data_IF_348220364346
#
_entry.id   IF_348220364346
#
_cell.length_a   1.000
_cell.length_b   1.000
_cell.length_c   1.000
_cell.angle_alpha   90.00
_cell.angle_beta   90.00
_cell.angle_gamma   90.00
#
_symmetry.space_group_name_H-M   'P 1'
#
loop_
_entity.id
_entity.type
_entity.pdbx_description
1 polymer ?
#
# COMPACT_ATOMS: atom_id res chain seq x y z
N UNK A 1 -5.26 -7.58 20.30
CA UNK A 1 -5.23 -8.22 20.96
C UNK A 1 -4.36 -9.12 20.12
N UNK A 2 -4.22 -10.78 19.98
CA UNK A 2 -3.54 -11.63 18.90
C UNK A 2 -4.35 -12.37 18.74
N UNK A 3 -5.31 -12.52 19.36
CA UNK A 3 -6.50 -13.21 18.79
C UNK A 3 -7.86 -12.61 18.23
N UNK A 4 -8.63 -12.75 17.03
CA UNK A 4 -9.78 -12.57 16.96
C UNK A 4 -10.73 -13.66 16.53
N UNK A 5 -12.40 -13.12 16.46
CA UNK A 5 -13.00 -14.17 15.75
C UNK A 5 -13.28 -13.49 14.66
N UNK A 6 -14.33 -14.23 13.52
CA UNK A 6 -15.80 -13.57 12.24
C UNK A 6 -15.95 -14.44 11.60
N UNK A 7 -17.12 -14.07 11.63
CA UNK A 7 -18.06 -15.17 11.12
C UNK A 7 -18.21 -14.79 9.36
N UNK A 8 -17.36 -14.06 8.56
CA UNK A 8 -17.07 -13.89 7.51
C UNK A 8 -15.49 -15.18 7.01
N UNK A 9 -15.70 -16.35 7.02
CA UNK A 9 -14.69 -17.16 6.50
C UNK A 9 -14.18 -16.74 5.17
N UNK A 10 -14.83 -16.51 4.03
CA UNK A 10 -14.42 -16.11 2.73
C UNK A 10 -13.58 -15.02 2.90
N UNK A 11 -13.71 -14.08 3.55
CA UNK A 11 -12.66 -12.96 3.66
C UNK A 11 -11.39 -13.21 4.19
N UNK A 12 -11.57 -13.67 5.18
CA UNK A 12 -10.54 -14.38 6.23
C UNK A 12 -9.53 -15.38 4.77
N UNK A 13 -9.99 -16.12 4.39
CA UNK A 13 -9.14 -16.97 3.16
C UNK A 13 -8.94 -16.07 2.30
N UNK A 14 -8.85 -14.91 2.07
CA UNK A 14 -9.08 -14.08 0.92
C UNK A 14 -7.47 -13.02 1.32
N UNK A 15 -7.72 -12.87 3.39
CA UNK A 15 -6.82 -12.08 2.81
C UNK A 15 -5.26 -13.27 3.52
N UNK A 16 -5.25 -13.88 4.00
CA UNK A 16 -4.46 -15.01 3.92
C UNK A 16 -4.10 -15.60 2.40
N UNK A 17 -4.57 -15.23 1.31
CA UNK A 17 -3.78 -15.77 -0.01
C UNK A 17 -3.84 -14.12 -0.68
N UNK A 18 -4.24 -12.79 0.29
CA UNK A 18 -3.64 -11.83 -0.72
C UNK A 18 -4.49 -11.31 -1.85
N UNK A 19 -5.76 -12.38 -2.24
CA UNK A 19 -6.68 -11.85 -2.90
C UNK A 19 -7.69 -10.91 -2.30
N UNK A 20 -7.56 -10.16 -0.99
CA UNK A 20 -8.68 -9.45 -0.36
C UNK A 20 -9.23 -8.28 -1.19
N UNK A 21 -10.67 -8.12 -1.11
CA UNK A 21 -11.34 -7.05 -1.95
C UNK A 21 -10.51 -5.61 -1.32
N UNK A 22 -9.84 -4.97 -2.30
CA UNK A 22 -9.14 -4.17 -1.89
C UNK A 22 -8.84 -2.92 -3.82
N UNK A 23 -8.06 -1.97 -3.49
CA UNK A 23 -7.55 -1.43 -4.05
C UNK A 23 -5.89 -1.87 -5.05
N UNK A 24 -5.10 -2.38 -3.68
CA UNK A 24 -3.86 -2.81 -3.76
C UNK A 24 -3.19 -1.97 -3.68
N UNK A 25 -2.71 -1.06 -2.77
CA UNK A 25 -1.82 -0.15 -2.07
C UNK A 25 -2.24 -0.47 -0.50
N UNK A 26 -0.84 0.49 0.77
CA UNK A 26 -0.45 0.38 1.68
C UNK A 26 -1.00 1.74 1.80
N UNK A 27 -1.52 2.47 2.90
CA UNK A 27 -1.48 4.12 3.45
C UNK A 27 -1.26 4.01 4.84
N UNK A 28 -0.87 5.32 5.06
CA UNK A 28 -0.70 5.93 5.89
C UNK A 28 -1.27 7.59 6.02
N UNK A 29 -1.84 8.28 7.07
CA UNK A 29 -1.95 9.40 7.50
C UNK A 29 -1.14 10.60 7.76
N UNK A 30 -1.16 11.43 7.57
CA UNK A 30 -0.42 13.09 7.90
C UNK A 30 -1.45 14.10 7.52
N UNK A 31 -1.14 14.89 8.58
CA UNK A 31 -2.08 15.98 8.89
C UNK A 31 -0.97 17.42 8.17
N UNK A 32 -1.45 17.62 7.31
CA UNK A 32 -0.31 19.31 6.85
C UNK A 32 -1.63 20.70 6.95
N UNK A 33 -0.93 21.44 7.47
CA UNK A 33 -2.20 23.02 7.92
C UNK A 33 -3.70 22.47 8.01
N UNK A 34 -3.88 21.49 8.61
CA UNK A 34 -4.95 21.10 9.63
C UNK A 34 -6.06 20.50 8.21
N UNK A 35 -5.46 19.82 7.21
CA UNK A 35 -6.09 19.07 6.56
C UNK A 35 -5.31 17.58 6.22
N UNK A 36 -6.07 16.78 5.98
CA UNK A 36 -6.05 15.38 5.89
C UNK A 36 -5.11 15.02 4.97
N UNK A 37 -4.18 13.88 4.97
CA UNK A 37 -3.65 13.18 3.61
C UNK A 37 -3.69 12.05 3.91
N UNK A 38 -3.87 11.34 3.12
CA UNK A 38 -3.87 9.58 3.47
C UNK A 38 -2.30 9.73 2.15
N UNK A 39 -1.41 8.89 2.30
CA UNK A 39 -0.25 8.87 1.53
C UNK A 39 0.29 7.91 1.52
N UNK A 40 0.13 7.66 0.10
CA UNK A 40 0.28 6.13 -0.34
C UNK A 40 2.27 5.48 0.06
N UNK A 41 2.55 4.53 1.01
CA UNK A 41 3.69 3.59 1.30
C UNK A 41 4.15 2.87 -0.16
N UNK A 42 3.11 2.24 -0.54
CA UNK A 42 3.24 1.25 -1.42
C UNK A 42 2.33 0.58 -2.48
N UNK A 43 2.33 0.34 -3.49
CA UNK A 43 1.55 -0.11 -4.30
C UNK A 43 1.90 -1.44 -4.99
N UNK A 44 0.85 -2.40 -5.14
CA UNK A 44 1.24 -3.53 -5.47
C UNK A 44 0.87 -3.90 -7.13
N UNK A 45 1.86 -4.34 -7.66
CA UNK A 45 1.59 -4.62 -9.44
C UNK A 45 0.31 -4.76 -10.00
N UNK A 46 -0.10 -4.74 -10.98
CA UNK A 46 -0.79 -5.31 -11.63
C UNK A 46 -2.17 -4.90 -11.32
N UNK A 47 -2.54 -4.20 -9.82
CA UNK A 47 -3.97 -3.86 -9.01
C UNK A 47 -4.32 -3.17 -9.64
N UNK A 48 -5.75 -2.21 -9.13
CA UNK A 48 -6.51 -1.76 -9.68
C UNK A 48 -5.64 0.26 -9.30
N UNK A 49 -5.00 0.38 -8.10
CA UNK A 49 -3.90 1.56 -8.20
C UNK A 49 -2.86 1.54 -8.64
N UNK A 50 -2.33 0.38 -8.74
CA UNK A 50 -1.08 0.55 -10.07
C UNK A 50 -1.85 1.31 -11.58
N UNK A 51 -2.97 0.63 -12.18
CA UNK A 51 -3.60 0.82 -13.29
C UNK A 51 -3.76 2.42 -13.15
N UNK A 52 -4.43 2.70 -12.09
CA UNK A 52 -4.73 4.50 -11.80
C UNK A 52 -3.32 5.36 -12.09
N UNK A 53 -1.88 4.74 -11.58
CA UNK A 53 -1.04 5.10 -11.64
C UNK A 53 -0.77 5.76 -10.30
N UNK A 54 -1.33 5.73 -9.76
CA UNK A 54 -0.86 5.89 -8.05
C UNK A 54 0.33 5.09 -7.82
N UNK A 55 1.73 6.13 -7.31
CA UNK A 55 2.70 5.84 -6.51
C UNK A 55 2.80 5.85 -5.05
N UNK A 56 3.80 5.18 -4.92
CA UNK A 56 4.70 5.70 -3.47
C UNK A 56 4.82 7.38 -3.32
N UNK A 57 4.31 8.08 -1.80
CA UNK A 57 4.54 9.30 -1.61
C UNK A 57 3.51 9.90 -2.47
N UNK A 58 2.22 9.47 -3.21
CA UNK A 58 1.07 9.93 -3.38
C UNK A 58 0.26 10.75 -2.40
N UNK A 59 -0.16 11.58 -2.52
CA UNK A 59 -1.26 11.84 -1.39
C UNK A 59 -2.69 12.28 -1.82
N UNK A 60 -3.55 11.13 -1.08
CA UNK A 60 -4.90 11.19 -1.68
C UNK A 60 -5.51 12.30 -0.51
N UNK A 61 -5.66 13.34 -1.42
CA UNK A 61 -6.45 14.42 -0.19
C UNK A 61 -7.60 14.90 -0.30
N UNK A 62 -8.21 14.57 -1.69
CA UNK A 62 -10.00 14.02 -0.79
C UNK A 62 -10.34 12.64 -1.94
N UNK A 63 -11.92 12.35 -1.40
CA UNK A 63 -12.55 11.53 -1.83
C UNK A 63 -13.93 12.04 -2.05
N UNK A 64 -14.64 11.67 -3.20
CA UNK A 64 -15.11 12.30 -4.26
C UNK A 64 -15.95 14.07 -3.88
N UNK A 65 -14.25 14.10 -4.26
CA UNK A 65 -14.14 15.81 -4.32
C UNK A 65 -14.52 16.71 -2.92
N UNK A 66 -14.48 15.43 -1.58
CA UNK A 66 -14.46 15.95 -0.92
C UNK A 66 -13.47 15.94 0.20
N UNK A 67 -12.70 17.07 1.37
CA UNK A 67 -12.02 16.75 2.18
C UNK A 67 -11.69 15.28 2.68
N UNK A 68 -10.79 14.80 3.26
CA UNK A 68 -10.80 13.30 4.21
C UNK A 68 -11.15 14.27 5.39
N UNK A 69 -12.29 13.46 5.97
CA UNK A 69 -13.33 14.01 7.19
C UNK A 69 -12.55 12.91 8.28
N UNK A 70 -12.53 13.76 9.59
CA UNK A 70 -12.04 13.51 11.11
C UNK A 70 -13.33 13.37 11.75
N UNK A 71 -13.08 12.53 12.90
CA UNK A 71 -14.11 12.54 14.11
C UNK A 71 -13.25 12.37 15.31
N UNK A 72 -13.47 12.96 16.37
CA UNK A 72 -13.19 12.73 17.33
C UNK A 72 -13.51 11.55 18.46
N UNK A 73 -12.96 10.35 18.78
CA UNK A 73 -13.03 9.47 20.03
C UNK A 73 -12.40 9.93 21.03
N UNK A 74 -12.91 10.56 22.41
CA UNK A 74 -12.14 10.69 23.14
C UNK A 74 -11.37 11.87 23.04
N UNK A 75 -9.99 11.49 23.52
CA UNK A 75 -9.26 12.35 23.20
C UNK A 75 -8.37 12.61 22.06
N UNK A 76 -9.04 11.11 21.07
CA UNK A 76 -7.98 11.02 19.59
C UNK A 76 -8.74 11.95 18.19
N UNK A 77 -8.15 12.48 18.01
CA UNK A 77 -8.59 12.65 16.27
C UNK A 77 -8.76 11.16 15.29
N UNK A 78 -9.82 10.53 14.46
CA UNK A 78 -9.28 9.82 13.74
C UNK A 78 -9.77 10.12 12.28
N UNK A 79 -9.48 9.16 11.35
CA UNK A 79 -10.58 9.77 9.89
C UNK A 79 -11.55 8.83 10.18
N UNK A 80 -13.01 10.00 9.59
CA UNK A 80 -14.38 8.92 9.79
C UNK A 80 -14.39 7.97 9.33
N UNK A 81 -14.87 6.71 9.67
CA UNK A 81 -15.48 5.20 9.57
C UNK A 81 -15.89 5.22 8.11
N UNK A 82 -16.36 6.31 7.31
CA UNK A 82 -17.32 6.40 6.30
C UNK A 82 -15.87 6.96 4.99
N UNK A 83 -14.82 7.67 5.49
CA UNK A 83 -14.19 7.91 4.47
C UNK A 83 -12.62 6.98 5.03
N UNK A 84 -12.83 6.36 6.12
CA UNK A 84 -12.03 4.58 6.07
C UNK A 84 -12.25 3.65 4.85
N UNK A 85 -14.36 3.62 5.48
CA UNK A 85 -14.54 2.53 3.92
C UNK A 85 -14.03 2.76 2.42
N UNK A 86 -14.03 3.77 2.87
CA UNK A 86 -13.71 4.53 0.54
C UNK A 86 -12.17 4.01 0.75
N UNK A 87 -11.15 4.69 1.25
CA UNK A 87 -9.94 4.54 1.18
C UNK A 87 -9.33 3.26 1.48
N UNK A 88 -10.11 1.80 2.10
CA UNK A 88 -9.17 0.72 1.94
C UNK A 88 -10.17 -0.15 0.74
N UNK A 89 -10.98 0.24 -0.06
CA UNK A 89 -11.66 -0.37 -1.15
C UNK A 89 -12.98 -1.43 -1.04
N UNK A 90 -13.69 -0.85 -0.39
CA UNK A 90 -15.13 -0.96 -0.06
C UNK A 90 -15.94 -0.87 -1.41
N UNK A 91 -15.61 0.15 -2.11
CA UNK A 91 -16.58 0.59 -3.22
C UNK A 91 -15.87 1.55 -4.11
N UNK A 92 -16.10 1.73 -5.21
CA UNK A 92 -15.61 3.15 -6.46
C UNK A 92 -15.72 4.30 -5.47
N UNK A 93 -14.48 4.87 -5.98
CA UNK A 93 -14.32 6.30 -5.76
C UNK A 93 -13.37 6.87 -6.47
N UNK A 94 -13.60 8.02 -6.08
CA UNK A 94 -13.29 9.19 -6.90
C UNK A 94 -12.07 10.01 -5.87
N UNK A 95 -10.46 9.66 -6.11
CA UNK A 95 -9.63 9.95 -5.53
C UNK A 95 -9.02 12.01 -6.29
N UNK A 96 -8.72 12.81 -5.22
CA UNK A 96 -7.91 13.93 -5.64
C UNK A 96 -6.66 13.58 -5.26
N UNK A 97 -5.85 13.30 -5.87
CA UNK A 97 -4.21 12.94 -6.03
C UNK A 97 -3.16 14.43 -5.88
N UNK A 98 -2.58 14.50 -4.75
CA UNK A 98 -1.79 15.65 -4.68
C UNK A 98 -0.27 15.24 -4.40
N UNK A 99 0.61 16.00 -5.10
CA UNK A 99 2.38 15.86 -4.46
C UNK A 99 2.78 17.00 -3.53
N UNK A 100 3.98 16.13 -3.43
CA UNK A 100 4.68 17.59 -2.74
C UNK A 100 5.64 17.99 -3.99
N UNK A 101 5.65 19.34 -3.75
CA UNK A 101 6.51 19.78 -4.46
C UNK A 101 6.91 21.33 -4.28
N UNK A 102 8.57 21.29 -4.26
CA UNK A 102 8.99 22.83 -3.61
C UNK A 102 8.08 23.13 -2.81
N UNK A 103 8.25 22.20 -1.26
CA UNK A 103 7.46 22.68 -0.17
C UNK A 103 6.17 23.12 -0.16
N UNK A 104 5.45 22.83 -1.34
CA UNK A 104 4.01 22.92 -1.62
C UNK A 104 3.22 21.57 -2.01
N UNK A 105 1.95 21.45 -1.28
CA UNK A 105 0.80 20.79 -1.70
C UNK A 105 0.16 21.01 -3.20
N UNK A 106 0.05 20.59 -4.03
CA UNK A 106 -0.05 20.76 -5.31
C UNK A 106 -1.16 19.65 -5.95
N UNK A 107 -2.10 20.18 -6.43
CA UNK A 107 -3.07 19.36 -7.02
C UNK A 107 -2.30 18.09 -8.18
N UNK A 108 -2.21 17.19 -8.34
CA UNK A 108 -1.21 16.20 -9.36
C UNK A 108 -2.42 15.87 -10.69
N UNK A 109 -3.50 15.06 -10.30
CA UNK A 109 -4.58 14.30 -11.09
C UNK A 109 -5.70 13.62 -9.83
N UNK A 110 -7.14 13.84 -10.69
CA UNK A 110 -8.37 12.89 -10.16
C UNK A 110 -7.91 11.35 -10.83
N UNK A 111 -8.33 10.62 -10.06
CA UNK A 111 -8.59 9.39 -10.64
C UNK A 111 -9.63 8.81 -10.13
N UNK A 112 -10.63 7.91 -10.89
CA UNK A 112 -11.50 6.85 -10.22
C UNK A 112 -11.65 5.51 -9.89
N UNK A 113 -11.28 5.09 -9.30
CA UNK A 113 -10.69 3.39 -8.68
C UNK A 113 -11.91 2.65 -8.10
N UNK A 114 -11.61 1.32 -8.86
CA UNK A 114 -12.61 0.21 -8.32
C UNK A 114 -12.22 -0.35 -7.82
N UNK A 115 -12.26 -1.41 -6.54
CA UNK A 115 -11.56 -2.18 -5.71
C UNK A 115 -11.51 -3.58 -6.95
N UNK A 116 -10.60 -4.72 -6.51
CA UNK A 116 -11.13 -5.88 -6.73
C UNK A 116 -10.09 -6.72 -6.01
N UNK A 117 -10.58 -8.09 -6.32
CA UNK A 117 -9.29 -9.40 -5.84
C UNK A 117 -8.22 -9.43 -6.42
N UNK A 118 -7.36 -8.74 -7.14
CA UNK A 118 -6.03 -8.49 -7.56
C UNK A 118 -5.10 -9.43 -6.38
N UNK A 119 -4.48 -10.44 -6.84
CA UNK A 119 -3.26 -10.64 -6.61
C UNK A 119 -2.10 -9.69 -6.06
N UNK A 120 -1.92 -10.17 -4.92
CA UNK A 120 -0.61 -9.22 -4.19
C UNK A 120 0.49 -9.72 -3.64
N UNK A 121 1.28 -10.04 -4.68
CA UNK A 121 2.60 -10.76 -4.57
C UNK A 121 3.27 -9.76 -3.21
N UNK A 122 3.54 -10.72 -2.23
CA UNK A 122 4.54 -10.46 -1.49
C UNK A 122 5.79 -9.49 -1.59
N UNK A 123 6.34 -10.28 -2.35
CA UNK A 123 7.54 -9.66 -2.72
C UNK A 123 7.52 -8.71 -3.23
N UNK A 124 7.58 -7.40 -3.10
CA UNK A 124 7.37 -6.39 -3.88
C UNK A 124 8.03 -5.59 -4.82
N UNK A 125 9.39 -5.76 -3.55
CA UNK A 125 10.35 -5.13 -4.32
C UNK A 125 11.48 -5.74 -4.34
N UNK A 126 12.53 -6.49 -5.50
CA UNK A 126 13.94 -6.87 -4.82
C UNK A 126 15.15 -6.04 -6.33
N UNK A 127 16.06 -5.65 -5.56
CA UNK A 127 16.76 -4.89 -6.09
C UNK A 127 18.36 -5.37 -5.54
N UNK A 128 19.62 -5.07 -6.34
CA UNK A 128 20.76 -5.60 -5.74
C UNK A 128 21.40 -4.07 -5.60
N UNK A 129 22.53 -3.91 -4.67
CA UNK A 129 23.24 -2.90 -4.55
C UNK A 129 24.35 -3.00 -4.46
N UNK A 130 25.59 -2.16 -5.34
CA UNK A 130 27.30 -2.18 -4.95
C UNK A 130 27.12 -0.84 -4.16
N UNK A 131 27.74 -1.41 -2.68
CA UNK A 131 27.91 -0.21 -1.78
C UNK A 131 29.74 -0.54 -0.80
N UNK A 132 30.51 -0.47 -2.00
CA UNK A 132 32.29 -0.53 -1.92
C UNK A 132 32.44 -1.41 -2.35
N UNK A 133 32.62 -2.52 -1.84
CA UNK A 133 33.47 -3.88 -2.02
C UNK A 133 32.14 -4.59 -1.88
N UNK A 134 31.19 -4.40 -0.96
CA UNK A 134 29.74 -5.17 -0.85
C UNK A 134 28.74 -4.96 -1.88
N UNK A 135 28.05 -6.55 -2.44
CA UNK A 135 27.38 -6.62 -3.40
C UNK A 135 25.60 -6.64 -2.43
N UNK A 136 25.17 -5.64 -2.12
CA UNK A 136 23.80 -5.87 -1.02
C UNK A 136 22.72 -6.10 -1.93
N UNK A 137 21.84 -6.97 -1.23
CA UNK A 137 20.70 -8.09 -2.12
C UNK A 137 19.89 -6.71 -0.80
N UNK A 138 18.30 -6.10 -1.82
CA UNK A 138 17.22 -5.62 -0.80
C UNK A 138 16.40 -5.80 -1.55
N UNK A 139 15.29 -6.46 0.07
CA UNK A 139 14.19 -7.31 -0.46
C UNK A 139 12.55 -7.03 0.15
N UNK A 140 11.92 -6.05 0.04
CA UNK A 140 10.71 -5.61 0.44
C UNK A 140 10.05 -6.59 0.40
N UNK A 141 9.78 -7.65 1.31
CA UNK A 141 8.47 -8.22 1.89
C UNK A 141 7.33 -8.12 2.76
N UNK A 142 5.88 -8.14 2.27
CA UNK A 142 5.30 -7.16 2.75
C UNK A 142 4.34 -7.99 3.67
N UNK A 143 4.22 -9.11 3.41
CA UNK A 143 2.87 -10.14 3.83
C UNK A 143 3.74 -11.85 3.73
N UNK A 144 3.04 -12.32 4.56
CA UNK A 144 3.43 -14.50 4.50
C UNK A 144 2.05 -15.04 4.03
N UNK A 145 2.13 -15.02 2.78
CA UNK A 145 1.37 -15.41 1.59
C UNK A 145 1.78 -16.98 1.09
N UNK A 146 1.09 -17.69 1.50
CA UNK A 146 1.89 -19.58 1.10
C UNK A 146 1.89 -19.32 -0.37
N UNK A 147 0.96 -19.10 -1.20
CA UNK A 147 0.86 -19.01 -2.51
C UNK A 147 1.74 -18.55 -3.72
N UNK A 148 2.68 -16.92 -2.53
CA UNK A 148 4.07 -16.68 -3.18
C UNK A 148 5.18 -17.47 -2.65
N UNK A 149 5.59 -18.15 -2.05
CA UNK A 149 6.22 -18.90 -1.69
C UNK A 149 7.59 -18.85 -2.69
N UNK A 150 7.16 -19.23 -3.74
CA UNK A 150 8.15 -19.62 -5.40
C UNK A 150 8.75 -18.48 -5.67
N UNK A 151 7.75 -16.98 -5.59
CA UNK A 151 8.58 -15.97 -5.95
C UNK A 151 9.48 -15.04 -4.99
N UNK A 152 9.25 -15.76 -3.43
CA UNK A 152 10.37 -15.78 -2.54
C UNK A 152 11.63 -16.85 -2.52
N UNK A 153 11.54 -17.55 -3.32
CA UNK A 153 12.63 -18.70 -3.74
C UNK A 153 13.44 -17.96 -5.68
N UNK A 154 12.36 -17.66 -5.99
CA UNK A 154 12.79 -16.63 -7.47
C UNK A 154 14.00 -15.69 -6.60
N UNK A 155 13.66 -14.58 -6.07
CA UNK A 155 14.46 -13.19 -5.16
C UNK A 155 15.48 -14.16 -4.73
N UNK A 156 15.66 -14.88 -3.87
CA UNK A 156 16.96 -15.41 -3.27
C UNK A 156 17.67 -16.37 -4.11
N UNK A 157 17.03 -16.63 -5.03
CA UNK A 157 18.03 -17.55 -6.02
C UNK A 157 18.82 -16.60 -7.27
N UNK A 158 18.21 -15.58 -7.24
CA UNK A 158 18.90 -14.40 -8.02
C UNK A 158 19.56 -13.59 -7.46
N UNK A 159 19.77 -13.68 -6.39
CA UNK A 159 20.35 -12.60 -5.11
C UNK A 159 21.34 -13.74 -4.99
N UNK A 160 21.38 -14.95 -4.95
CA UNK A 160 22.56 -16.09 -5.24
C UNK A 160 23.25 -15.93 -5.99
N UNK A 161 22.97 -16.55 -7.46
CA UNK A 161 23.31 -16.37 -8.57
C UNK A 161 24.28 -14.78 -8.73
N UNK A 162 23.98 -13.51 -8.48
CA UNK A 162 24.64 -12.40 -8.14
C UNK A 162 25.78 -12.68 -7.36
N UNK A 163 25.76 -13.37 -6.51
CA UNK A 163 26.72 -13.24 -5.47
C UNK A 163 26.75 -12.17 -4.35
N UNK A 164 25.32 -12.11 -3.61
CA UNK A 164 25.26 -10.86 -2.84
C UNK A 164 26.31 -11.44 -1.50
N UNK A 165 26.33 -10.48 -0.79
CA UNK A 165 27.49 -10.44 0.68
C UNK A 165 26.65 -10.21 1.86
N UNK A 166 25.56 -9.35 1.44
CA UNK A 166 24.90 -9.11 2.55
C UNK A 166 23.06 -8.76 1.93
N UNK A 167 22.28 -8.89 2.76
CA UNK A 167 20.85 -8.62 2.81
C UNK A 167 20.29 -8.04 3.52
N UNK A 168 19.18 -7.00 3.13
CA UNK A 168 18.52 -6.07 3.73
C UNK A 168 17.20 -6.69 3.13
N UNK A 169 16.66 -7.37 4.70
CA UNK A 169 14.95 -8.09 4.42
C UNK A 169 14.15 -6.64 4.96
N UNK A 170 13.57 -6.17 4.22
CA UNK A 170 11.99 -4.92 4.55
C UNK A 170 10.94 -5.77 4.26
#
# INVERSE_FOLDING_TARGET
GWSWITDDVNALLADFSGKSLSFGYNIGFIIINNVVYAYIKYVYDNTPAAKAGLKRLDLIGKLNGQLISTEQRGAYTYVSDKDMNLLYGNSRVSFSIYKFLDNNIILDKEVSITPDESEKDPVLYENIYTVGDKKVGYLFYTNFYDNFNYRLFEAFNKFKQAGITDLILD
#
